data_IF_271964885011
#
_entry.id   IF_271964885011
#
_cell.length_a   1.000
_cell.length_b   1.000
_cell.length_c   1.000
_cell.angle_alpha   90.00
_cell.angle_beta   90.00
_cell.angle_gamma   90.00
#
_symmetry.space_group_name_H-M   'P 1'
#
loop_
_entity.id
_entity.type
_entity.pdbx_description
1 polymer ?
#
# COMPACT_ATOMS: atom_id res chain seq x y z
N UNK A 1 -53.04 -17.86 -38.91
CA UNK A 1 -52.92 -18.49 -37.46
C UNK A 1 -52.18 -19.29 -37.22
N UNK A 2 -50.75 -18.92 -37.19
CA UNK A 2 -49.90 -20.23 -36.54
C UNK A 2 -48.65 -19.68 -35.44
N UNK A 3 -48.64 -20.11 -34.17
CA UNK A 3 -48.12 -19.88 -32.94
C UNK A 3 -47.29 -20.52 -33.11
N UNK A 4 -46.27 -19.65 -33.44
CA UNK A 4 -44.68 -19.69 -33.11
C UNK A 4 -44.27 -19.70 -31.74
N UNK A 5 -44.57 -20.26 -30.85
CA UNK A 5 -43.95 -19.90 -29.16
C UNK A 5 -42.62 -20.31 -29.28
N UNK A 6 -41.71 -19.33 -29.52
CA UNK A 6 -40.12 -19.76 -29.22
C UNK A 6 -39.09 -19.17 -28.42
N UNK A 7 -39.65 -19.76 -27.49
CA UNK A 7 -38.50 -19.16 -25.73
C UNK A 7 -37.42 -18.60 -26.18
N UNK A 8 -37.41 -17.37 -26.33
CA UNK A 8 -36.27 -16.64 -26.47
C UNK A 8 -35.26 -16.24 -25.53
N UNK A 9 -34.31 -17.40 -25.29
CA UNK A 9 -33.65 -17.26 -24.06
C UNK A 9 -32.65 -15.96 -24.29
N UNK A 10 -33.02 -15.13 -23.76
CA UNK A 10 -32.44 -13.26 -24.53
C UNK A 10 -31.10 -13.86 -23.06
N UNK A 11 -29.95 -13.83 -23.77
CA UNK A 11 -28.73 -13.85 -22.99
C UNK A 11 -28.43 -12.28 -22.89
N UNK A 12 -28.03 -11.79 -21.72
CA UNK A 12 -27.73 -10.58 -21.64
C UNK A 12 -26.34 -10.75 -22.88
N UNK A 13 -26.47 -9.74 -23.88
CA UNK A 13 -25.29 -9.45 -24.29
C UNK A 13 -23.85 -9.16 -23.57
N UNK A 14 -23.09 -9.53 -23.04
CA UNK A 14 -22.04 -8.79 -22.81
C UNK A 14 -22.04 -7.80 -23.52
N UNK A 15 -21.31 -6.39 -22.59
CA UNK A 15 -21.61 -5.06 -22.31
C UNK A 15 -20.50 -4.71 -21.70
N UNK A 16 -19.06 -4.35 -22.67
CA UNK A 16 -18.01 -4.12 -22.36
C UNK A 16 -17.98 -2.47 -21.80
N UNK A 17 -19.05 -1.97 -21.81
CA UNK A 17 -19.08 -0.86 -21.22
C UNK A 17 -19.30 -0.48 -19.65
N UNK A 18 -20.36 -1.74 -18.87
CA UNK A 18 -20.50 -2.27 -17.74
C UNK A 18 -19.26 -2.62 -16.95
N UNK A 19 -18.42 -3.14 -17.81
CA UNK A 19 -16.85 -3.41 -16.80
C UNK A 19 -16.00 -2.35 -16.60
N UNK A 20 -17.36 -1.91 -15.73
CA UNK A 20 -16.26 -0.96 -14.68
C UNK A 20 -15.33 -1.94 -13.75
N UNK A 21 -14.45 -2.48 -13.76
CA UNK A 21 -13.38 -2.38 -13.20
C UNK A 21 -12.61 -1.61 -12.70
N UNK A 22 -13.66 -0.98 -11.53
CA UNK A 22 -12.95 0.23 -10.64
C UNK A 22 -11.77 -0.88 -9.75
N UNK A 23 -10.76 -0.70 -10.43
CA UNK A 23 -9.17 -1.57 -10.01
C UNK A 23 -9.08 -0.32 -8.49
N UNK A 24 -9.23 0.60 -8.70
CA UNK A 24 -9.25 1.46 -7.84
C UNK A 24 -9.69 1.42 -6.39
N UNK A 25 -11.14 0.69 -6.61
CA UNK A 25 -12.07 0.34 -5.18
C UNK A 25 -11.57 -1.28 -4.58
N UNK A 26 -11.04 -1.94 -5.28
CA UNK A 26 -9.91 -3.42 -5.11
C UNK A 26 -8.42 -3.00 -4.66
N UNK A 27 -7.96 -1.77 -4.63
CA UNK A 27 -6.78 -1.57 -3.93
C UNK A 27 -7.12 -1.52 -2.13
N UNK A 28 -6.91 -2.88 -1.56
CA UNK A 28 -6.85 -2.56 0.03
C UNK A 28 -6.33 -1.16 0.51
N UNK A 29 -7.01 -0.80 1.49
CA UNK A 29 -6.34 0.42 2.37
C UNK A 29 -5.51 0.71 3.23
N UNK A 30 -4.52 -0.57 3.19
CA UNK A 30 -3.47 -0.97 3.23
C UNK A 30 -2.05 -0.67 1.97
N UNK A 31 -2.91 -0.99 1.08
CA UNK A 31 -1.77 -0.74 0.18
C UNK A 31 -2.22 0.72 -0.43
N UNK A 32 -3.09 1.83 -0.35
CA UNK A 32 -3.13 2.89 -0.43
C UNK A 32 -2.38 3.70 0.76
N UNK A 33 -2.42 2.99 1.97
CA UNK A 33 -1.45 3.71 2.92
C UNK A 33 -0.52 3.69 2.86
N UNK A 34 0.12 2.21 2.37
CA UNK A 34 1.87 2.12 2.37
C UNK A 34 2.21 2.54 1.06
N UNK A 35 1.45 2.64 0.20
CA UNK A 35 1.49 4.03 -1.35
C UNK A 35 2.08 5.27 -1.27
N UNK A 36 1.17 5.85 0.00
CA UNK A 36 0.93 7.40 0.15
C UNK A 36 2.55 7.77 1.70
N UNK A 37 2.27 6.83 2.33
CA UNK A 37 3.33 6.76 3.67
C UNK A 37 5.30 6.12 3.01
N UNK A 38 5.23 5.61 2.00
CA UNK A 38 6.33 4.29 1.65
C UNK A 38 6.66 5.24 0.15
N UNK A 39 6.24 5.09 -0.63
CA UNK A 39 6.42 5.31 -1.84
C UNK A 39 6.13 6.59 -2.24
N UNK A 40 5.72 7.65 -1.64
CA UNK A 40 6.38 9.16 -2.19
C UNK A 40 7.33 9.56 -1.25
N UNK A 41 7.93 10.46 -2.06
CA UNK A 41 9.10 11.61 -1.80
C UNK A 41 8.62 11.75 -0.19
N UNK A 42 7.80 12.06 0.40
CA UNK A 42 7.74 12.26 1.52
C UNK A 42 8.38 10.86 2.77
N UNK A 43 7.79 9.66 2.24
CA UNK A 43 7.81 8.90 2.89
C UNK A 43 9.25 8.76 2.99
N UNK A 44 10.17 8.62 1.84
CA UNK A 44 11.59 7.88 1.86
C UNK A 44 12.28 8.92 2.27
N UNK A 45 12.28 10.62 2.48
CA UNK A 45 12.68 11.51 3.39
C UNK A 45 12.43 10.90 5.06
N UNK A 46 11.37 10.54 5.64
CA UNK A 46 11.05 10.28 6.95
C UNK A 46 11.56 9.12 6.99
N UNK A 47 11.65 8.21 6.80
CA UNK A 47 12.80 6.90 6.70
C UNK A 47 14.24 6.85 6.57
N UNK A 48 14.59 8.18 5.83
CA UNK A 48 16.24 8.75 5.93
C UNK A 48 16.37 9.04 7.11
N UNK A 49 15.34 10.31 7.51
CA UNK A 49 15.47 11.19 8.99
C UNK A 49 15.78 9.98 9.87
N UNK A 50 14.62 9.07 10.14
CA UNK A 50 14.38 8.32 10.95
C UNK A 50 15.64 7.03 11.05
N UNK A 51 16.31 7.00 10.50
CA UNK A 51 17.61 5.57 9.78
C UNK A 51 18.57 6.39 10.61
N UNK A 52 18.40 8.05 10.35
CA UNK A 52 19.91 9.01 11.01
C UNK A 52 19.96 8.90 12.54
N UNK A 53 18.56 9.54 12.79
CA UNK A 53 18.39 9.73 14.43
C UNK A 53 18.86 8.47 14.96
N UNK A 54 17.84 7.04 14.68
CA UNK A 54 18.58 5.93 15.47
C UNK A 54 20.05 5.31 15.39
N UNK A 55 20.15 5.78 14.06
CA UNK A 55 22.54 5.61 14.10
C UNK A 55 22.96 6.56 15.63
N UNK A 56 22.34 8.07 15.72
CA UNK A 56 22.45 8.79 16.88
C UNK A 56 22.76 8.34 17.88
N UNK A 57 21.22 7.52 18.09
CA UNK A 57 20.97 7.02 19.22
C UNK A 57 21.72 5.95 19.86
N UNK A 58 22.05 4.99 19.03
CA UNK A 58 23.14 4.06 19.07
C UNK A 58 24.43 4.84 19.17
N UNK A 59 25.12 5.27 18.90
CA UNK A 59 26.10 5.92 18.48
C UNK A 59 26.13 6.83 20.33
N UNK A 60 25.39 7.47 20.86
CA UNK A 60 25.70 7.56 22.13
C UNK A 60 25.24 7.02 23.21
N UNK A 61 24.38 5.72 23.12
CA UNK A 61 24.52 4.63 24.07
C UNK A 61 25.65 3.98 23.90
N UNK A 62 25.99 4.02 22.95
CA UNK A 62 27.61 2.48 22.66
C UNK A 62 28.83 3.79 23.48
N UNK A 63 29.17 5.17 23.53
CA UNK A 63 29.80 6.15 23.82
C UNK A 63 29.58 6.25 25.18
N UNK A 64 27.93 6.42 25.58
CA UNK A 64 28.38 6.23 27.20
C UNK A 64 27.91 4.84 28.17
N UNK A 65 27.73 3.86 27.36
CA UNK A 65 28.07 2.36 27.68
C UNK A 65 29.59 2.19 27.74
N UNK A 66 30.26 2.49 26.41
CA UNK A 66 32.15 2.32 26.59
C UNK A 66 32.58 3.29 27.92
N UNK A 67 32.31 4.84 27.89
CA UNK A 67 33.04 5.51 28.93
C UNK A 67 32.42 4.91 30.03
N UNK A 68 31.61 4.38 30.84
CA UNK A 68 31.28 3.83 31.96
C UNK A 68 31.98 2.79 32.14
N UNK A 69 32.13 1.42 31.38
CA UNK A 69 33.04 0.61 31.47
C UNK A 69 34.60 0.63 31.59
N UNK A 70 34.63 1.82 30.62
CA UNK A 70 36.23 2.02 30.82
C UNK A 70 36.49 2.76 32.66
N UNK A 71 35.63 3.38 32.83
CA UNK A 71 35.66 4.17 33.94
C UNK A 71 35.61 3.67 35.59
N UNK A 72 35.19 2.42 35.24
CA UNK A 72 35.47 1.46 36.28
C UNK A 72 36.83 0.74 36.21
#
# INVERSE_FOLDING_TARGET
>A
MDPNTTGTVQYDRWNEDNINMNVETSQSTMTRLYNRLCVGTTGTVVTIVGALAALVIIYIIGYTTGYYVHRC
#
